data_IF_994988327414
#
_entry.id   IF_994988327414
#
_cell.length_a   1.000
_cell.length_b   1.000
_cell.length_c   1.000
_cell.angle_alpha   90.00
_cell.angle_beta   90.00
_cell.angle_gamma   90.00
#
_symmetry.space_group_name_H-M   'P 1'
#
loop_
_entity.id
_entity.type
_entity.pdbx_description
1 polymer ?
#
# COMPACT_ATOMS: atom_id res chain seq x y z
N UNK A 1 3.33 15.09 22.73
CA UNK A 1 4.57 15.17 21.25
C UNK A 1 4.38 14.07 20.16
N UNK A 2 4.36 13.31 20.56
CA UNK A 2 4.08 12.17 19.43
C UNK A 2 2.85 12.25 18.62
N UNK A 3 1.72 12.38 19.27
CA UNK A 3 0.67 12.62 18.42
C UNK A 3 0.59 13.93 17.53
N UNK A 4 1.13 14.89 18.18
CA UNK A 4 0.73 16.23 16.82
C UNK A 4 1.64 15.92 16.14
N UNK A 5 2.93 15.40 15.77
CA UNK A 5 3.84 15.11 14.67
C UNK A 5 3.29 14.24 13.82
N UNK A 6 2.58 13.22 14.62
CA UNK A 6 1.89 12.00 13.53
C UNK A 6 0.75 12.56 12.49
N UNK A 7 -0.35 13.42 13.79
CA UNK A 7 -1.53 14.28 13.11
C UNK A 7 -0.66 15.18 11.74
N UNK A 8 -0.10 15.77 11.75
CA UNK A 8 0.50 16.53 11.11
C UNK A 8 1.31 16.14 9.31
N UNK A 9 1.54 14.91 10.09
CA UNK A 9 2.34 14.03 8.63
C UNK A 9 1.08 13.83 8.04
N UNK A 10 0.39 12.91 8.58
CA UNK A 10 -0.94 12.51 8.24
C UNK A 10 -2.03 12.96 7.18
N UNK A 11 -2.35 14.44 7.80
CA UNK A 11 -3.00 14.66 7.47
C UNK A 11 -1.97 15.52 5.96
N UNK A 12 -1.11 16.28 5.80
CA UNK A 12 -0.33 16.74 4.93
C UNK A 12 -0.06 15.35 3.57
N UNK A 13 0.24 14.40 4.18
CA UNK A 13 0.43 12.96 3.61
C UNK A 13 -1.07 12.76 2.25
N UNK A 14 -2.81 12.99 3.33
CA UNK A 14 -3.70 13.03 3.13
C UNK A 14 -4.17 14.18 1.89
N UNK A 15 -3.98 15.68 2.05
CA UNK A 15 -4.06 16.55 1.17
C UNK A 15 -3.29 16.32 0.31
N UNK A 16 -2.00 16.25 0.08
CA UNK A 16 -1.37 15.65 -1.35
C UNK A 16 -1.93 14.95 -2.08
N UNK A 17 -2.32 13.87 -1.11
CA UNK A 17 -2.83 12.48 -2.27
C UNK A 17 -4.13 13.05 -3.08
N UNK A 18 -4.61 13.49 -2.11
CA UNK A 18 -6.14 14.09 -2.87
C UNK A 18 -5.93 15.39 -3.87
N UNK A 19 -5.13 15.80 -4.21
CA UNK A 19 -4.30 16.98 -4.88
C UNK A 19 -4.28 16.47 -5.97
N UNK A 20 -2.99 15.10 -5.53
CA UNK A 20 -2.36 15.00 -6.68
C UNK A 20 -3.07 13.73 -7.45
N UNK A 21 -4.04 13.09 -7.06
CA UNK A 21 -4.88 11.79 -7.00
C UNK A 21 -4.02 10.77 -7.46
N UNK A 22 -2.43 10.58 -7.63
CA UNK A 22 -1.60 9.54 -7.81
C UNK A 22 -0.67 8.50 -6.97
N UNK A 23 -0.50 7.83 -7.11
CA UNK A 23 0.62 7.29 -6.11
C UNK A 23 1.16 6.01 -7.19
N UNK A 24 2.31 5.70 -7.12
CA UNK A 24 3.19 5.16 -8.34
C UNK A 24 2.70 3.07 -7.00
N UNK A 25 2.68 2.41 -8.06
CA UNK A 25 2.69 0.70 -7.32
C UNK A 25 4.16 0.71 -7.29
N UNK A 26 3.85 -0.64 -6.14
CA UNK A 26 4.63 -1.27 -5.75
C UNK A 26 4.98 -2.66 -6.63
N UNK A 27 6.00 -2.75 -7.42
CA UNK A 27 5.77 -4.21 -8.29
C UNK A 27 6.92 -4.42 -8.44
N UNK A 28 6.97 -5.96 -7.60
CA UNK A 28 8.22 -6.95 -7.61
C UNK A 28 8.44 -7.42 -8.54
N UNK A 29 10.01 -6.91 -9.00
CA UNK A 29 10.99 -7.05 -9.98
C UNK A 29 10.90 -6.15 -11.44
N UNK A 30 9.84 -4.99 -10.56
CA UNK A 30 9.69 -3.62 -11.54
C UNK A 30 10.38 -2.43 -10.84
N UNK A 31 9.42 -2.20 -9.80
CA UNK A 31 10.11 -0.96 -8.92
C UNK A 31 11.21 -0.99 -7.84
N UNK A 32 12.13 -1.43 -8.70
CA UNK A 32 13.46 -1.84 -7.57
C UNK A 32 14.41 0.31 -7.91
N UNK A 33 15.04 0.34 -7.31
CA UNK A 33 15.70 1.51 -7.11
C UNK A 33 16.49 2.29 -8.75
N UNK A 34 16.60 1.40 -9.71
CA UNK A 34 16.92 2.11 -11.07
C UNK A 34 15.47 2.84 -11.71
N UNK A 35 15.01 1.62 -11.34
CA UNK A 35 13.13 1.95 -12.65
C UNK A 35 12.63 3.68 -11.26
N UNK A 36 12.94 3.69 -9.94
CA UNK A 36 12.11 4.73 -9.12
C UNK A 36 13.15 5.81 -9.82
N UNK A 37 14.16 5.51 -9.72
CA UNK A 37 14.82 7.03 -10.16
C UNK A 37 14.88 7.37 -11.77
N UNK A 38 14.35 6.56 -12.39
CA UNK A 38 13.98 6.95 -14.22
C UNK A 38 12.24 7.67 -13.24
N UNK A 39 11.57 7.24 -12.79
CA UNK A 39 9.95 7.48 -12.43
C UNK A 39 10.05 8.72 -12.02
N UNK A 40 10.93 9.35 -11.45
CA UNK A 40 11.02 9.92 -10.42
C UNK A 40 11.14 11.82 -11.61
N UNK A 41 12.01 11.02 -12.98
CA UNK A 41 11.80 12.39 -13.74
C UNK A 41 10.71 13.04 -14.01
N UNK A 42 9.34 12.53 -13.62
CA UNK A 42 8.36 12.47 -14.40
C UNK A 42 7.54 13.21 -12.63
N UNK A 43 8.39 13.85 -12.03
CA UNK A 43 7.65 14.21 -10.81
C UNK A 43 6.33 14.00 -10.04
N UNK A 44 6.49 12.30 -10.01
CA UNK A 44 5.34 11.50 -9.57
C UNK A 44 5.65 12.16 -7.88
N UNK A 45 3.97 12.92 -7.38
CA UNK A 45 4.08 12.79 -5.56
C UNK A 45 4.37 11.85 -4.82
N UNK A 46 4.54 10.67 -5.37
CA UNK A 46 4.35 9.31 -4.30
C UNK A 46 5.41 8.62 -4.90
N UNK A 47 6.26 7.69 -4.62
CA UNK A 47 7.16 6.85 -4.97
C UNK A 47 7.22 5.57 -3.88
N UNK A 48 7.09 4.22 -4.37
CA UNK A 48 7.11 3.30 -3.52
C UNK A 48 8.02 2.25 -3.62
N UNK A 49 8.58 1.35 -3.00
CA UNK A 49 9.52 0.39 -3.36
C UNK A 49 8.74 -1.10 -3.65
N UNK A 50 9.53 -1.84 -4.03
CA UNK A 50 9.36 -3.17 -4.12
C UNK A 50 8.86 -3.21 -2.62
N UNK A 51 8.00 -4.76 -2.41
CA UNK A 51 7.72 -5.21 -1.11
C UNK A 51 9.09 -6.07 -0.12
N UNK A 52 9.27 -5.24 0.52
CA UNK A 52 10.88 -5.44 1.50
C UNK A 52 10.38 -6.45 2.89
N UNK A 53 10.17 -7.37 3.12
CA UNK A 53 10.10 -8.58 3.97
C UNK A 53 10.77 -8.00 5.51
N UNK A 54 9.76 -8.02 6.48
CA UNK A 54 10.27 -7.30 7.84
C UNK A 54 11.41 -7.63 8.59
N UNK A 55 11.13 -9.26 8.23
CA UNK A 55 11.79 -10.01 9.01
C UNK A 55 13.33 -9.99 8.53
N UNK A 56 13.41 -9.93 7.10
CA UNK A 56 14.80 -9.82 6.46
C UNK A 56 15.49 -8.12 6.79
N UNK A 57 14.49 -7.35 7.02
CA UNK A 57 15.37 -6.11 7.22
C UNK A 57 16.00 -5.59 8.76
N UNK A 58 15.00 -6.57 9.76
CA UNK A 58 15.35 -6.48 11.01
C UNK A 58 16.95 -7.14 11.16
N UNK A 59 16.84 -8.42 10.15
CA UNK A 59 18.21 -9.46 9.85
C UNK A 59 19.29 -8.63 9.53
N UNK A 60 18.96 -7.23 8.80
CA UNK A 60 19.92 -6.67 7.90
C UNK A 60 20.85 -7.44 6.64
N UNK A 61 19.16 -8.19 6.12
CA UNK A 61 19.50 -9.20 5.35
C UNK A 61 20.23 -8.26 3.43
N UNK A 62 21.36 -8.41 3.33
CA UNK A 62 21.73 -7.46 1.98
C UNK A 62 20.81 -6.79 1.22
N UNK A 63 20.21 -8.12 0.52
CA UNK A 63 19.28 -8.21 -0.78
C UNK A 63 18.28 -7.29 -0.07
N UNK A 64 17.81 -7.44 0.85
CA UNK A 64 16.49 -6.61 1.21
C UNK A 64 16.68 -5.09 1.49
N UNK A 65 17.93 -4.81 2.17
CA UNK A 65 18.78 -3.23 2.40
C UNK A 65 18.90 -2.80 0.79
N UNK A 66 18.99 -3.96 -0.20
CA UNK A 66 19.69 -2.89 -1.63
C UNK A 66 17.79 -2.01 -1.86
N UNK A 67 16.85 -2.92 -1.51
CA UNK A 67 15.22 -2.61 -1.43
C UNK A 67 15.12 -1.04 -1.17
N UNK A 68 15.62 -0.92 -0.35
CA UNK A 68 15.47 0.67 0.79
C UNK A 68 15.86 1.51 0.70
N UNK A 69 17.04 1.94 -0.61
CA UNK A 69 17.01 2.89 -1.41
C UNK A 69 16.31 4.11 -1.32
N UNK A 70 16.32 5.31 -1.26
CA UNK A 70 15.69 6.53 -1.62
C UNK A 70 15.97 6.91 -2.30
N UNK A 71 14.98 7.94 -3.24
CA UNK A 71 15.47 8.30 -4.26
C UNK A 71 15.02 9.87 -3.87
N UNK A 72 16.30 10.42 -4.39
CA UNK A 72 15.99 12.09 -4.11
C UNK A 72 15.47 12.38 -5.05
N UNK A 73 14.61 13.98 -4.66
CA UNK A 73 13.90 14.65 -5.41
C UNK A 73 12.36 14.86 -4.55
N UNK A 74 11.33 15.90 -4.84
CA UNK A 74 10.29 16.63 -4.15
C UNK A 74 9.26 15.79 -4.59
N UNK A 75 9.60 14.70 -4.06
CA UNK A 75 8.56 13.05 -3.54
C UNK A 75 8.55 12.59 -3.00
N UNK A 76 7.60 11.95 -2.39
CA UNK A 76 7.17 11.12 -0.79
C UNK A 76 7.56 9.43 -1.17
N UNK A 77 8.74 9.34 -0.21
CA UNK A 77 9.66 7.59 -0.59
C UNK A 77 8.72 6.97 0.16
N UNK A 78 7.69 6.07 -0.40
CA UNK A 78 7.22 4.82 0.11
C UNK A 78 7.72 3.72 0.70
N UNK A 79 7.72 3.02 1.45
CA UNK A 79 8.39 1.19 1.57
C UNK A 79 7.19 0.75 1.94
N UNK A 80 6.97 -0.44 0.95
CA UNK A 80 5.88 -1.53 1.08
C UNK A 80 6.84 -2.31 2.27
N UNK A 81 6.28 -2.97 3.17
CA UNK A 81 6.21 -4.07 4.04
C UNK A 81 5.40 -5.37 3.65
N UNK A 82 6.05 -6.29 4.01
CA UNK A 82 5.87 -7.40 3.88
C UNK A 82 5.72 -8.82 5.08
N UNK A 83 5.04 -9.52 5.56
CA UNK A 83 5.46 -9.77 7.05
C UNK A 83 3.96 -10.50 7.90
N UNK A 84 4.13 -11.22 8.41
CA UNK A 84 3.08 -11.87 9.35
C UNK A 84 3.36 -11.78 11.03
N UNK A 85 4.06 -10.90 11.59
CA UNK A 85 4.67 -11.21 12.69
C UNK A 85 4.73 -9.50 13.11
N UNK A 86 3.43 -9.36 14.17
CA UNK A 86 3.46 -8.01 14.31
C UNK A 86 4.73 -7.26 14.84
N UNK A 87 5.51 -7.77 15.92
CA UNK A 87 6.62 -7.26 16.42
C UNK A 87 8.04 -7.51 15.57
N UNK A 88 8.05 -8.26 14.30
CA UNK A 88 8.98 -8.17 13.10
C UNK A 88 8.33 -6.92 12.27
N UNK A 89 7.24 -6.33 12.09
CA UNK A 89 6.56 -5.18 11.24
C UNK A 89 6.77 -4.15 12.07
N UNK A 90 6.73 -4.30 13.38
CA UNK A 90 7.35 -3.05 14.09
C UNK A 90 8.41 -2.62 13.94
N UNK A 91 9.48 -3.60 14.48
CA UNK A 91 10.66 -3.53 14.78
C UNK A 91 11.30 -2.67 12.82
N UNK A 92 11.09 -3.32 11.66
CA UNK A 92 10.84 -3.37 10.83
C UNK A 92 10.59 -1.92 9.85
N UNK A 93 9.68 -1.10 10.58
CA UNK A 93 8.83 -0.27 10.70
C UNK A 93 9.56 0.99 11.05
N UNK A 94 9.91 1.08 12.33
CA UNK A 94 10.94 1.95 13.17
C UNK A 94 12.40 2.11 11.96
N UNK A 95 12.80 1.12 11.67
CA UNK A 95 14.88 0.62 10.91
C UNK A 95 13.84 1.72 9.40
N UNK A 96 13.11 1.49 9.21
CA UNK A 96 13.13 2.23 7.68
C UNK A 96 12.22 3.80 7.64
N UNK A 97 11.97 3.95 9.00
CA UNK A 97 11.43 5.35 9.33
C UNK A 97 13.12 5.99 9.34
N UNK A 98 14.00 5.52 10.11
CA UNK A 98 14.91 5.95 10.34
C UNK A 98 16.07 6.01 9.26
N UNK A 99 15.67 5.34 8.81
CA UNK A 99 16.11 5.37 6.97
C UNK A 99 16.10 6.43 6.29
N UNK A 100 14.89 7.39 6.78
CA UNK A 100 14.09 8.61 5.98
C UNK A 100 13.29 8.48 4.68
N UNK A 101 12.18 7.20 5.20
CA UNK A 101 10.82 7.36 4.46
C UNK A 101 9.69 7.61 4.90
N UNK A 102 9.05 8.39 3.92
CA UNK A 102 8.00 9.52 3.95
C UNK A 102 6.71 9.00 4.66
N UNK A 103 6.91 7.47 4.23
CA UNK A 103 5.42 6.68 4.36
C UNK A 103 5.84 5.14 4.45
N UNK A 104 4.61 4.44 5.11
CA UNK A 104 5.20 3.22 4.78
C UNK A 104 3.26 2.52 4.80
N UNK A 105 4.23 1.33 3.83
CA UNK A 105 2.65 0.51 3.14
C UNK A 105 2.62 -0.69 3.86
N UNK A 106 1.58 -1.30 4.09
CA UNK A 106 1.28 -2.86 4.51
C UNK A 106 0.67 -3.93 3.50
N UNK A 107 1.68 -4.38 3.00
CA UNK A 107 1.32 -5.63 1.88
C UNK A 107 0.30 -6.55 2.31
N UNK A 108 -0.81 -6.73 2.08
CA UNK A 108 -2.41 -7.49 2.23
C UNK A 108 -2.80 -7.83 0.95
N UNK A 109 -1.99 -8.08 -0.14
CA UNK A 109 -2.56 -8.21 -1.44
C UNK A 109 -1.94 -9.11 -2.16
N UNK A 110 -0.52 -9.65 -1.55
CA UNK A 110 0.32 -10.46 -2.91
C UNK A 110 -0.25 -11.90 -2.48
N UNK A 111 -0.30 -12.62 -4.03
CA UNK A 111 -1.02 -13.91 -4.01
C UNK A 111 0.07 -14.91 -4.22
N UNK A 112 1.34 -14.51 -4.58
CA UNK A 112 2.82 -15.02 -4.49
C UNK A 112 2.82 -16.46 -3.57
N UNK A 113 2.94 -17.92 -3.60
CA UNK A 113 2.49 -18.75 -3.06
C UNK A 113 3.67 -18.66 -1.83
N UNK A 114 4.98 -18.33 -2.25
CA UNK A 114 5.71 -18.40 -0.95
C UNK A 114 5.76 -17.16 0.07
N UNK A 115 5.12 -15.91 -0.72
CA UNK A 115 3.87 -15.25 0.59
C UNK A 115 3.30 -15.59 0.91
N UNK A 116 1.69 -16.24 0.54
CA UNK A 116 0.81 -16.88 1.62
C UNK A 116 1.56 -17.88 2.06
N UNK A 117 1.75 -18.90 1.62
CA UNK A 117 2.61 -19.74 3.09
C UNK A 117 3.08 -19.81 4.21
N UNK A 118 3.64 -18.45 4.21
CA UNK A 118 4.28 -17.63 5.60
C UNK A 118 2.68 -16.80 6.26
N UNK A 119 1.97 -16.80 5.71
CA UNK A 119 0.75 -16.03 6.44
C UNK A 119 0.72 -14.24 6.40
N UNK A 120 1.39 -14.10 4.79
CA UNK A 120 2.04 -13.15 4.99
C UNK A 120 1.19 -12.74 3.45
N UNK A 121 0.68 -11.11 3.20
CA UNK A 121 0.21 -10.69 1.93
C UNK A 121 -0.93 -10.68 1.77
N UNK A 122 -1.96 -11.42 0.76
CA UNK A 122 -3.12 -11.69 0.67
C UNK A 122 -3.72 -12.58 2.03
N UNK A 123 -2.71 -13.40 2.76
CA UNK A 123 -3.17 -14.65 3.76
C UNK A 123 -3.83 -13.54 5.09
N UNK A 124 -2.93 -12.07 5.09
CA UNK A 124 -3.68 -11.57 6.09
C UNK A 124 -4.76 -11.06 6.25
N UNK A 125 -5.46 -11.59 4.87
CA UNK A 125 -6.97 -11.14 4.26
C UNK A 125 -7.79 -11.53 5.59
N UNK A 126 -7.34 -13.17 5.88
CA UNK A 126 -8.22 -14.59 6.16
C UNK A 126 -7.80 -14.20 7.67
N UNK A 127 -7.16 -13.42 8.40
CA UNK A 127 -6.30 -13.31 9.44
C UNK A 127 -6.69 -11.80 9.88
N UNK A 128 -7.63 -11.64 10.25
CA UNK A 128 -8.10 -10.02 10.44
C UNK A 128 -7.57 -9.43 11.64
N UNK A 129 -7.65 -10.31 12.47
CA UNK A 129 -7.37 -9.71 14.27
C UNK A 129 -5.88 -9.56 13.88
N UNK A 130 -4.80 -10.46 13.27
CA UNK A 130 -3.45 -10.34 13.04
C UNK A 130 -3.28 -9.34 12.26
N UNK A 131 -3.98 -9.20 11.28
CA UNK A 131 -3.60 -7.74 10.51
C UNK A 131 -3.92 -6.40 11.07
N UNK A 132 -5.09 -6.45 12.00
CA UNK A 132 -5.12 -5.23 12.83
C UNK A 132 -4.07 -4.96 13.72
N UNK A 133 -3.93 -6.02 14.85
CA UNK A 133 -2.73 -6.06 15.16
C UNK A 133 -1.28 -5.53 14.28
N UNK A 134 -0.92 -5.96 13.56
CA UNK A 134 -0.13 -5.49 12.48
C UNK A 134 0.23 -4.39 12.23
N UNK A 135 -1.15 -3.70 11.80
CA UNK A 135 -1.12 -2.08 11.38
C UNK A 135 -0.77 -1.20 12.78
N UNK A 136 -1.89 -1.22 14.20
CA UNK A 136 -1.20 -0.78 14.96
C UNK A 136 -0.05 -0.65 15.78
N UNK A 137 0.73 -2.29 15.69
CA UNK A 137 2.08 -2.12 16.31
C UNK A 137 2.85 -1.32 15.08
N UNK A 138 2.53 -1.25 13.77
CA UNK A 138 3.35 -0.30 12.84
C UNK A 138 2.84 1.01 13.40
N UNK A 139 2.06 1.31 13.53
CA UNK A 139 0.88 3.15 13.81
C UNK A 139 1.43 3.38 15.10
N UNK A 140 1.69 2.55 16.41
CA UNK A 140 2.22 2.64 17.45
C UNK A 140 4.14 3.58 17.36
N UNK A 141 4.66 2.66 16.31
CA UNK A 141 5.90 3.19 16.54
C UNK A 141 6.87 3.82 15.75
N UNK A 142 5.85 4.67 14.67
CA UNK A 142 6.37 5.40 13.63
C UNK A 142 5.53 6.98 14.27
N UNK A 143 6.18 7.73 13.64
CA UNK A 143 5.58 9.20 12.92
C UNK A 143 5.49 9.60 12.05
N UNK A 144 5.85 8.15 10.41
CA UNK A 144 5.01 8.82 9.38
C UNK A 144 3.68 7.85 8.92
N UNK A 145 3.02 8.59 8.19
CA UNK A 145 1.91 7.72 7.72
C UNK A 145 1.95 6.33 7.51
N UNK A 146 1.26 5.58 7.83
CA UNK A 146 0.60 3.57 7.29
C UNK A 146 -0.24 3.71 6.55
N UNK A 147 0.07 3.27 5.35
CA UNK A 147 -1.41 2.72 4.49
C UNK A 147 -1.18 1.25 4.43
N UNK A 148 -2.01 0.55 4.18
CA UNK A 148 -2.36 -0.76 3.42
C UNK A 148 -3.04 -0.69 2.21
N UNK A 149 -2.48 -2.09 1.41
CA UNK A 149 -2.54 -2.44 -0.06
C UNK A 149 -2.80 -3.53 -0.04
N UNK A 150 -4.22 -4.18 -0.12
CA UNK A 150 -5.42 -4.78 0.01
C UNK A 150 -5.98 -5.59 -1.71
N UNK A 151 -6.45 -6.66 -1.59
CA UNK A 151 -7.51 -6.88 -2.42
C UNK A 151 -9.03 -7.01 -2.30
N UNK A 152 -9.99 -7.48 -2.68
CA UNK A 152 -11.15 -7.58 -2.40
C UNK A 152 -11.73 -9.02 -1.57
N UNK A 153 -10.76 -9.88 -0.94
CA UNK A 153 -10.64 -11.01 -0.22
C UNK A 153 -9.59 -12.11 -1.16
N UNK A 154 -9.52 -13.11 -0.45
CA UNK A 154 -9.02 -14.13 -0.82
C UNK A 154 -9.33 -14.85 -2.00
N UNK A 155 -10.64 -15.08 -1.99
CA UNK A 155 -11.85 -15.38 -3.49
C UNK A 155 -13.11 -14.90 -3.50
N UNK A 156 -13.28 -14.88 -4.47
CA UNK A 156 -14.93 -14.29 -4.78
C UNK A 156 -15.59 -14.64 -3.63
N UNK A 157 -15.76 -15.97 -2.76
CA UNK A 157 -16.87 -16.39 -1.94
C UNK A 157 -16.63 -15.57 -0.54
N UNK A 158 -14.97 -15.17 -0.59
CA UNK A 158 -14.46 -14.69 0.92
C UNK A 158 -14.22 -13.28 1.15
N UNK A 159 -15.22 -12.52 -0.08
CA UNK A 159 -14.35 -11.10 -0.15
C UNK A 159 -15.08 -10.31 1.15
N UNK A 160 -13.67 -9.57 2.02
CA UNK A 160 -13.91 -9.34 3.29
C UNK A 160 -13.55 -7.28 3.42
N UNK A 161 -13.08 -6.89 2.26
CA UNK A 161 -12.09 -5.66 1.83
C UNK A 161 -13.19 -4.58 2.60
N UNK A 162 -14.47 -4.82 2.89
CA UNK A 162 -15.28 -3.70 3.39
C UNK A 162 -15.17 -3.65 5.04
N UNK A 163 -15.29 -4.61 5.99
CA UNK A 163 -15.13 -5.00 6.80
C UNK A 163 -13.83 -4.72 7.36
N UNK A 164 -13.25 -6.03 6.73
CA UNK A 164 -11.41 -5.39 6.97
C UNK A 164 -11.13 -3.90 6.92
N UNK A 165 -11.40 -3.10 5.59
CA UNK A 165 -10.89 -2.36 5.17
C UNK A 165 -11.59 -1.00 6.90
N UNK A 166 -13.09 -1.21 7.39
CA UNK A 166 -12.99 -0.57 8.77
C UNK A 166 -12.30 -0.34 9.91
N UNK A 167 -11.99 -2.00 10.05
CA UNK A 167 -11.37 -2.74 11.00
C UNK A 167 -9.28 -1.99 11.13
N UNK A 168 -9.13 -1.95 9.80
CA UNK A 168 -7.57 -1.29 9.38
C UNK A 168 -7.72 0.64 9.85
N UNK A 169 -8.66 1.01 9.43
CA UNK A 169 -9.21 2.52 9.56
C UNK A 169 -8.79 2.52 11.04
N UNK A 170 -9.52 1.78 11.91
CA UNK A 170 -9.98 2.09 13.46
C UNK A 170 -8.72 1.11 13.62
N UNK A 171 -7.24 1.15 13.41
CA UNK A 171 -6.54 0.37 13.88
C UNK A 171 -4.95 1.19 13.40
N UNK A 172 -5.56 2.50 13.19
CA UNK A 172 -4.57 3.48 12.78
C UNK A 172 -4.39 3.57 11.07
N UNK A 173 -4.82 2.91 10.24
CA UNK A 173 -4.38 2.78 8.88
C UNK A 173 -4.67 4.42 8.00
N UNK A 174 -3.91 5.27 7.57
CA UNK A 174 -4.16 6.82 7.20
C UNK A 174 -4.62 6.74 5.77
N UNK A 175 -4.57 5.83 5.06
CA UNK A 175 -5.02 5.46 3.73
C UNK A 175 -5.17 4.20 3.44
N UNK A 176 -5.97 3.77 2.65
CA UNK A 176 -6.49 2.00 1.64
C UNK A 176 -6.36 2.44 0.10
N UNK A 177 -5.56 1.34 0.11
CA UNK A 177 -5.42 0.32 -1.73
C UNK A 177 -6.14 -0.65 -1.93
N UNK A 178 -6.96 -0.70 -2.89
CA UNK A 178 -7.74 -1.22 -3.08
C UNK A 178 -8.00 -1.77 -4.42
N UNK A 179 -7.00 -2.89 -4.38
CA UNK A 179 -7.12 -3.96 -5.87
C UNK A 179 -8.63 -4.63 -6.46
N UNK A 180 -9.19 -4.21 -7.13
CA UNK A 180 -10.82 -4.15 -7.55
C UNK A 180 -10.86 -5.93 -7.90
N UNK A 181 -10.23 -6.67 -7.50
CA UNK A 181 -9.98 -8.09 -7.70
C UNK A 181 -9.98 -8.72 -6.59
N UNK A 182 -10.30 -10.36 -6.26
CA UNK A 182 -10.48 -11.41 -5.38
C UNK A 182 -8.73 -11.70 -5.73
N UNK A 183 -7.92 -12.58 -4.52
CA UNK A 183 -7.18 -13.12 -4.54
C UNK A 183 -6.85 -13.99 -5.26
N UNK A 184 -7.96 -14.63 -6.56
CA UNK A 184 -7.73 -15.90 -7.36
C UNK A 184 -7.07 -15.54 -8.49
N UNK A 185 -6.22 -16.77 -9.08
CA UNK A 185 -5.79 -17.21 -9.70
C UNK A 185 -6.20 -16.72 -11.54
N UNK A 186 -7.36 -16.03 -11.41
CA UNK A 186 -7.80 -16.35 -12.90
C UNK A 186 -7.38 -15.09 -14.02
N UNK A 187 -7.35 -15.64 -14.93
CA UNK A 187 -7.30 -14.50 -16.11
C UNK A 187 -8.55 -13.99 -16.60
N UNK A 188 -8.75 -12.70 -16.91
CA UNK A 188 -9.95 -12.21 -17.38
C UNK A 188 -10.80 -12.01 -15.69
N UNK A 189 -10.62 -12.10 -14.82
CA UNK A 189 -11.94 -11.65 -13.90
C UNK A 189 -11.72 -9.84 -13.89
N UNK A 190 -12.97 -9.59 -14.10
CA UNK A 190 -13.88 -8.32 -14.35
C UNK A 190 -12.98 -7.30 -13.17
N UNK A 191 -13.02 -6.45 -13.27
CA UNK A 191 -12.37 -5.30 -11.94
C UNK A 191 -13.71 -5.11 -11.19
N UNK A 192 -13.83 -5.33 -10.09
CA UNK A 192 -15.21 -4.62 -9.14
C UNK A 192 -15.25 -3.51 -8.91
N UNK A 193 -15.85 -2.51 -9.56
CA UNK A 193 -15.37 -0.90 -9.37
C UNK A 193 -16.97 -0.49 -8.11
N UNK A 194 -17.65 -1.61 -8.50
CA UNK A 194 -18.60 -1.02 -7.35
C UNK A 194 -18.34 -1.33 -5.86
N UNK A 195 -17.54 -2.99 -5.60
CA UNK A 195 -16.69 -2.47 -4.32
C UNK A 195 -16.25 -1.15 -3.63
N UNK A 196 -15.09 -1.07 -4.60
CA UNK A 196 -14.39 0.08 -4.27
C UNK A 196 -14.98 1.24 -3.85
N UNK A 197 -16.03 1.65 -5.02
CA UNK A 197 -16.75 2.58 -4.53
C UNK A 197 -17.54 2.40 -3.45
N UNK A 198 -18.28 1.45 -2.87
CA UNK A 198 -18.70 1.20 -1.36
C UNK A 198 -17.95 1.42 -0.21
N UNK A 199 -16.82 1.01 -0.62
CA UNK A 199 -16.13 1.33 0.46
C UNK A 199 -15.05 2.21 0.49
N UNK A 200 -15.13 3.15 -0.65
CA UNK A 200 -14.76 4.90 -0.24
C UNK A 200 -15.57 5.51 0.23
N UNK A 201 -16.83 5.26 0.03
CA UNK A 201 -18.23 5.85 0.65
C UNK A 201 -17.99 5.24 2.03
N UNK A 202 -17.72 4.60 2.65
CA UNK A 202 -17.71 4.11 3.93
C UNK A 202 -16.91 4.56 4.83
N UNK A 203 -15.66 4.83 4.06
CA UNK A 203 -14.37 5.11 5.28
C UNK A 203 -14.30 6.40 5.08
N UNK A 204 -13.83 7.12 6.48
CA UNK A 204 -13.36 8.26 6.73
C UNK A 204 -12.22 8.69 6.06
N UNK A 205 -10.70 7.68 5.75
CA UNK A 205 -9.97 7.46 5.32
C UNK A 205 -9.97 8.00 3.29
N UNK A 206 -9.13 8.38 3.39
CA UNK A 206 -8.39 8.22 1.73
C UNK A 206 -8.56 6.60 1.07
N UNK A 207 -9.51 6.13 0.17
CA UNK A 207 -9.49 4.66 -0.71
C UNK A 207 -8.30 5.39 -2.24
N UNK A 208 -7.82 4.60 -2.43
CA UNK A 208 -6.50 4.84 -3.68
C UNK A 208 -7.25 3.28 -4.21
N UNK A 209 -8.25 3.64 -5.48
CA UNK A 209 -8.60 2.26 -6.26
C UNK A 209 -7.18 2.19 -7.05
N UNK A 210 -7.55 0.70 -7.29
CA UNK A 210 -6.25 0.33 -8.64
C UNK A 210 -6.41 -0.97 -9.34
N UNK A 211 -5.99 -1.11 -10.12
CA UNK A 211 -6.76 -2.25 -10.97
C UNK A 211 -6.90 -1.79 -12.36
N UNK A 212 -6.84 -2.16 -13.85
CA UNK A 212 -6.84 -1.93 -15.25
C UNK A 212 -6.96 -0.32 -15.34
N UNK A 213 -5.75 0.27 -14.88
CA UNK A 213 -5.66 2.11 -15.87
C UNK A 213 -4.09 1.56 -16.34
N UNK A 214 -4.50 2.08 -17.39
CA UNK A 214 -3.20 2.14 -18.30
C UNK A 214 -3.18 3.40 -18.70
N UNK A 215 -3.77 4.38 -18.93
CA UNK A 215 -4.07 5.98 -19.17
C UNK A 215 -4.43 6.62 -18.20
N UNK A 216 -4.00 7.76 -18.70
CA UNK A 216 -4.72 9.10 -17.58
C UNK A 216 -6.17 9.11 -17.76
N UNK A 217 -7.09 9.07 -18.67
CA UNK A 217 -8.22 8.79 -18.70
C UNK A 217 -8.68 7.44 -18.10
N UNK A 218 -8.07 6.56 -18.06
CA UNK A 218 -8.60 5.27 -17.63
C UNK A 218 -8.42 5.68 -15.77
N UNK A 219 -7.94 6.39 -15.25
CA UNK A 219 -7.51 6.88 -14.09
C UNK A 219 -8.87 8.19 -13.88
N UNK A 220 -8.82 8.94 -14.63
CA UNK A 220 -10.29 9.89 -14.75
C UNK A 220 -11.74 9.04 -14.56
N UNK A 221 -11.81 8.30 -15.23
CA UNK A 221 -12.95 7.38 -15.18
C UNK A 221 -13.00 6.49 -14.27
N UNK A 222 -11.68 6.09 -13.50
CA UNK A 222 -11.62 5.11 -12.27
C UNK A 222 -12.35 5.85 -10.90
N UNK A 223 -11.60 7.38 -10.97
CA UNK A 223 -11.77 8.44 -9.91
C UNK A 223 -13.85 8.72 -9.87
N UNK A 224 -14.25 9.29 -11.05
CA UNK A 224 -15.40 9.12 -11.38
C UNK A 224 -16.45 8.46 -10.58
N UNK A 225 -16.27 6.77 -11.31
CA UNK A 225 -17.02 5.61 -11.04
C UNK A 225 -17.17 5.18 -9.50
N UNK A 226 -16.00 5.15 -8.89
CA UNK A 226 -15.40 4.76 -7.94
C UNK A 226 -15.37 5.74 -6.43
N UNK A 227 -15.57 6.71 -6.59
CA UNK A 227 -15.43 8.09 -5.48
C UNK A 227 -13.87 7.93 -4.94
N UNK A 228 -12.98 7.44 -5.12
CA UNK A 228 -11.77 7.39 -4.78
C UNK A 228 -10.90 8.07 -4.97
N UNK A 229 -10.72 8.60 -3.93
CA UNK A 229 -9.49 10.00 -3.97
C UNK A 229 -8.09 10.26 -4.69
N UNK A 230 -7.75 8.82 -5.36
CA UNK A 230 -6.50 8.61 -5.67
C UNK A 230 -6.55 7.43 -6.79
N UNK A 231 -5.49 7.16 -7.21
CA UNK A 231 -5.48 5.81 -8.49
C UNK A 231 -3.80 5.54 -8.12
N UNK A 232 -3.76 4.24 -8.33
CA UNK A 232 -2.80 3.69 -8.44
C UNK A 232 -2.38 2.57 -9.75
N UNK A 233 -2.14 3.07 -10.42
CA UNK A 233 -1.68 2.15 -12.02
C UNK A 233 -1.17 1.26 -11.66
N UNK A 234 -1.30 -0.31 -12.00
CA UNK A 234 -0.06 -1.13 -11.82
C UNK A 234 0.89 -0.89 -13.18
N UNK A 235 0.78 -2.04 -13.67
CA UNK A 235 1.54 -3.13 -14.94
C UNK A 235 1.10 -1.33 -16.12
N UNK A 236 0.09 -0.62 -16.10
CA UNK A 236 -0.07 0.38 -16.99
C UNK A 236 1.09 1.30 -17.09
N UNK A 237 2.41 1.21 -16.21
CA UNK A 237 3.07 2.47 -15.96
C UNK A 237 4.71 1.73 -16.73
N UNK A 238 4.45 0.60 -16.85
CA UNK A 238 5.60 -0.45 -18.11
C UNK A 238 5.15 -0.24 -19.36
N UNK A 239 6.51 0.49 -20.08
CA UNK A 239 6.67 0.82 -21.38
C UNK A 239 5.40 1.82 -21.71
N UNK A 240 5.24 2.89 -20.83
CA UNK A 240 4.24 3.73 -21.27
C UNK A 240 4.62 5.44 -21.32
#
# INVERSE_FOLDING_TARGET
>A
MFDAWWHMKSSLFVKILKEKKLLLPPLSGYTDYPYRVILARFNPPFIITEMANARAIVQKNSRTMQILKIVEGDHYNGVQLVGSIPEYMRKAAVIVQDLGFDYIDINMGCTARKVACRGEGISLMKHETNACEIVAAVVGAVDVPVTCKMRLGVSKQSMNVLSLSQKLVDAGATALTIHGRSGEKKFGVPLDQNIIKKTAAALTVPVIANGSIYTGLDAQVMIQKTGAAAVMPGRGLLGN
#
